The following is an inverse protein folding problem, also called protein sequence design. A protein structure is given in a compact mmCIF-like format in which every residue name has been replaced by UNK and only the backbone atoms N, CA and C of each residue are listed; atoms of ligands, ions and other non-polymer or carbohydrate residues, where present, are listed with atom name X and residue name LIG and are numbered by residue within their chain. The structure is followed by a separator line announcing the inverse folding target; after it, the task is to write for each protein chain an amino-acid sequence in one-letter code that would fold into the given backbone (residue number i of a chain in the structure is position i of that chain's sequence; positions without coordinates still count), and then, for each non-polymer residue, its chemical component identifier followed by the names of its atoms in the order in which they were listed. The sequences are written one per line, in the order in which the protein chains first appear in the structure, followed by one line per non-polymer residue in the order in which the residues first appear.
data_IF_748562551954
#
_entry.id   IF_748562551954
#
_cell.length_a   1.000
_cell.length_b   1.000
_cell.length_c   1.000
_cell.angle_alpha   90.00
_cell.angle_beta   90.00
_cell.angle_gamma   90.00
#
_symmetry.space_group_name_H-M   'P 1'
#
loop_
_entity.id
_entity.type
_entity.pdbx_description
1 polymer ?
#
# COMPACT_ATOMS: atom_id res chain seq x y z
N UNK A 1 34.66 -6.82 -23.08
CA UNK A 1 33.27 -6.03 -22.76
C UNK A 1 32.65 -6.78 -22.20
N UNK A 2 31.88 -6.91 -21.15
CA UNK A 2 30.29 -7.95 -20.51
C UNK A 2 29.86 -6.49 -20.19
N UNK A 3 28.45 -6.30 -21.55
CA UNK A 3 27.59 -5.25 -20.92
C UNK A 3 26.93 -5.91 -19.79
N UNK A 4 26.80 -5.53 -18.73
CA UNK A 4 25.98 -5.87 -17.86
C UNK A 4 24.71 -5.12 -17.99
N UNK A 5 23.15 -5.87 -18.75
CA UNK A 5 22.38 -5.42 -19.29
C UNK A 5 20.99 -4.79 -18.01
N UNK A 6 21.92 -5.12 -16.76
CA UNK A 6 20.94 -4.72 -15.61
C UNK A 6 21.87 -4.76 -14.44
N UNK A 7 22.22 -3.14 -14.40
CA UNK A 7 22.32 -3.29 -12.39
C UNK A 7 21.14 -3.06 -11.53
N UNK A 8 20.72 -4.33 -10.68
CA UNK A 8 19.89 -4.97 -9.99
C UNK A 8 20.12 -4.05 -8.54
N UNK A 9 20.40 -3.23 -8.37
CA UNK A 9 20.48 -2.85 -6.70
C UNK A 9 18.96 -2.20 -6.28
N UNK A 10 18.65 -2.78 -6.18
CA UNK A 10 16.74 -2.73 -5.49
C UNK A 10 17.27 -2.29 -4.38
N UNK A 11 17.11 -1.06 -3.97
CA UNK A 11 17.69 -0.29 -2.42
C UNK A 11 16.47 -0.23 -1.65
N UNK A 12 16.29 -1.47 -1.17
CA UNK A 12 14.86 -1.19 -0.20
C UNK A 12 14.29 -2.69 0.40
N UNK A 13 13.56 -2.81 0.94
CA UNK A 13 13.12 -4.14 2.03
C UNK A 13 11.64 -4.08 0.92
N UNK A 14 11.69 -5.73 0.46
CA UNK A 14 10.32 -6.12 -0.26
C UNK A 14 9.80 -6.96 0.27
N UNK A 15 8.27 -6.50 0.26
CA UNK A 15 7.53 -7.81 1.04
C UNK A 15 6.24 -7.55 -0.18
N UNK A 16 5.58 -9.37 -0.69
CA UNK A 16 4.84 -9.81 -1.09
C UNK A 16 3.46 -9.86 0.36
N UNK A 17 2.62 -9.54 -0.28
CA UNK A 17 0.78 -9.91 0.46
C UNK A 17 -0.07 -10.38 -0.18
N UNK A 18 -0.55 -11.46 0.15
CA UNK A 18 -1.85 -11.50 -0.11
C UNK A 18 -3.14 -10.82 0.29
N UNK A 19 -3.92 -11.16 -0.66
CA UNK A 19 -5.06 -9.62 -0.51
C UNK A 19 -6.32 -11.18 -0.08
N UNK A 20 -6.51 -10.61 1.38
CA UNK A 20 -7.66 -11.87 1.71
C UNK A 20 -8.96 -11.65 1.61
N UNK A 21 -9.55 -10.57 1.09
CA UNK A 21 -10.81 -9.75 1.14
C UNK A 21 -10.91 -9.23 -0.11
N UNK A 22 -12.40 -8.89 -0.49
CA UNK A 22 -12.33 -7.84 -1.81
C UNK A 22 -13.03 -6.23 -1.09
N UNK A 23 -12.20 -5.81 -0.43
CA UNK A 23 -11.74 -4.47 0.06
C UNK A 23 -11.13 -3.19 -0.81
N UNK A 24 -10.41 -3.86 -1.52
CA UNK A 24 -9.82 -3.39 -3.01
C UNK A 24 -10.45 -3.66 -4.08
N UNK A 25 -11.90 -4.57 -4.50
CA UNK A 25 -12.27 -4.92 -5.69
C UNK A 25 -13.86 -4.11 -6.14
N UNK A 26 -13.73 -3.12 -6.89
CA UNK A 26 -14.22 -2.12 -7.49
C UNK A 26 -15.20 -2.21 -8.26
N UNK A 27 -14.30 -3.35 -9.26
CA UNK A 27 -14.61 -4.17 -10.65
C UNK A 27 -13.99 -3.85 -11.45
N UNK A 28 -13.09 -2.54 -11.38
CA UNK A 28 -12.21 -1.99 -12.52
C UNK A 28 -11.26 -2.51 -12.54
N UNK A 29 -10.40 -2.24 -13.41
CA UNK A 29 -8.67 -2.36 -14.07
C UNK A 29 -8.15 -1.91 -13.02
N UNK A 30 -8.35 -1.26 -12.25
CA UNK A 30 -7.35 -1.38 -11.17
C UNK A 30 -7.48 -1.74 -9.50
N UNK A 31 -8.44 -2.39 -9.45
CA UNK A 31 -9.05 -2.96 -8.53
C UNK A 31 -7.94 -4.22 -8.60
N UNK A 32 -7.58 -4.73 -6.82
CA UNK A 32 -7.05 -5.92 -6.46
C UNK A 32 -7.77 -6.72 -6.09
N UNK A 33 -8.05 -7.86 -6.97
CA UNK A 33 -8.85 -9.19 -6.15
C UNK A 33 -8.52 -10.40 -4.75
N UNK A 34 -9.38 -10.98 -4.53
CA UNK A 34 -9.11 -11.86 -3.38
C UNK A 34 -8.35 -12.77 -4.06
N UNK A 35 -7.14 -13.47 -3.28
CA UNK A 35 -6.00 -14.62 -3.59
C UNK A 35 -4.83 -13.97 -4.15
N UNK A 36 -5.07 -12.33 -4.93
CA UNK A 36 -3.83 -11.76 -5.41
C UNK A 36 -2.44 -11.51 -4.62
N UNK A 37 -1.60 -11.86 -5.07
CA UNK A 37 -0.40 -11.22 -4.29
C UNK A 37 0.02 -9.94 -4.81
N UNK A 38 0.16 -8.98 -3.99
CA UNK A 38 0.75 -7.23 -3.86
C UNK A 38 2.05 -7.29 -3.65
N UNK A 39 2.72 -7.25 -5.11
CA UNK A 39 4.26 -6.73 -4.65
C UNK A 39 4.64 -5.62 -3.97
N UNK A 40 5.18 -5.20 -3.23
CA UNK A 40 5.66 -4.06 -2.21
C UNK A 40 7.16 -3.89 -2.25
N UNK A 41 7.07 -2.28 -1.92
CA UNK A 41 8.24 -1.74 -1.63
C UNK A 41 8.51 -0.59 -0.42
N UNK A 42 8.88 -1.07 0.75
CA UNK A 42 8.94 -0.29 1.84
C UNK A 42 9.20 1.17 1.58
N UNK A 43 8.59 2.50 1.90
CA UNK A 43 8.59 3.44 2.33
C UNK A 43 8.31 4.03 3.83
N UNK A 44 8.95 5.28 3.83
CA UNK A 44 8.79 6.08 5.15
C UNK A 44 7.33 6.20 5.37
N UNK A 45 6.68 6.71 5.97
CA UNK A 45 5.68 7.24 6.56
C UNK A 45 5.80 8.50 6.20
N UNK A 46 7.12 9.23 6.44
CA UNK A 46 6.84 10.85 5.89
C UNK A 46 7.06 11.20 4.55
N UNK A 47 6.76 10.29 4.05
CA UNK A 47 6.97 10.46 1.99
C UNK A 47 5.71 9.99 1.50
N UNK A 48 4.85 9.40 2.16
CA UNK A 48 3.30 9.16 1.69
C UNK A 48 2.58 10.32 1.72
N UNK A 49 2.59 11.44 1.97
CA UNK A 49 2.14 12.79 1.27
C UNK A 49 2.45 13.00 0.03
N UNK A 50 3.53 12.54 -0.23
CA UNK A 50 4.11 12.73 -2.02
C UNK A 50 3.75 11.90 -2.83
N UNK A 51 3.59 10.92 -2.48
CA UNK A 51 3.69 9.85 -3.50
C UNK A 51 2.25 9.32 -2.93
N UNK A 52 0.84 9.88 -2.60
CA UNK A 52 -0.78 9.18 -2.23
C UNK A 52 -1.51 9.65 -3.54
N UNK A 53 -0.67 10.11 -4.55
CA UNK A 53 -2.08 10.55 -5.50
C UNK A 53 -1.51 9.12 -6.66
N UNK A 54 -0.42 8.22 -6.41
CA UNK A 54 0.31 6.96 -7.60
C UNK A 54 0.44 6.04 -7.35
N UNK A 55 -0.21 5.37 -6.12
CA UNK A 55 0.31 3.93 -5.21
C UNK A 55 -1.37 4.29 -4.42
N UNK A 56 -1.46 2.89 -4.35
CA UNK A 56 -1.89 2.00 -3.10
C UNK A 56 -1.07 1.66 -1.92
N UNK A 57 -1.56 1.43 -0.75
CA UNK A 57 -0.47 0.97 0.44
C UNK A 57 -1.11 -0.16 1.25
N UNK A 58 0.06 -0.86 1.75
CA UNK A 58 0.10 -1.52 2.54
C UNK A 58 0.08 -1.26 4.21
N UNK A 59 -0.30 -1.18 5.04
CA UNK A 59 0.07 -0.52 6.45
C UNK A 59 -0.31 -1.17 7.57
N UNK A 60 0.61 -1.20 8.54
CA UNK A 60 0.49 -1.85 9.97
C UNK A 60 0.63 -0.29 10.57
N UNK A 61 -0.23 -0.95 11.69
CA UNK A 61 -0.23 0.34 12.70
C UNK A 61 0.43 -0.56 13.88
N UNK A 62 0.91 0.43 15.35
CA UNK A 62 1.02 -0.18 16.38
C UNK A 62 -0.06 -0.83 17.26
N UNK A 63 -1.17 -0.42 17.08
CA UNK A 63 -2.06 -0.58 18.00
C UNK A 63 -2.98 -1.75 17.40
N UNK A 64 -2.74 -2.26 16.71
CA UNK A 64 -3.54 -3.86 16.40
C UNK A 64 -2.77 -4.81 15.56
N UNK A 65 -3.01 -6.52 15.49
CA UNK A 65 -2.32 -7.13 14.64
C UNK A 65 -2.78 -6.70 13.16
N UNK A 66 -3.54 -6.34 12.66
CA UNK A 66 -4.37 -5.90 11.83
C UNK A 66 -3.50 -5.20 10.62
N UNK A 67 -3.24 -5.92 8.99
CA UNK A 67 -2.62 -5.31 8.12
C UNK A 67 -3.51 -4.79 7.09
N UNK A 68 -3.77 -3.77 6.99
CA UNK A 68 -4.13 -2.69 6.12
C UNK A 68 -3.71 -2.34 4.77
N UNK A 69 -4.89 -2.72 3.89
CA UNK A 69 -4.79 -2.25 2.33
C UNK A 69 -5.20 -0.95 1.57
N UNK A 70 -5.30 -0.01 0.93
CA UNK A 70 -5.97 1.42 0.53
C UNK A 70 -5.07 2.06 -0.19
N UNK A 71 -6.00 2.91 -0.29
CA UNK A 71 -5.51 4.15 -1.50
C UNK A 71 -5.46 5.25 -0.31
N UNK A 72 -4.28 6.08 0.32
CA UNK A 72 -4.41 7.07 0.95
C UNK A 72 -4.79 8.45 -0.26
N UNK A 73 -6.20 9.04 0.43
CA UNK A 73 -6.95 10.32 -0.18
C UNK A 73 -6.61 11.59 -0.15
N UNK A 74 -7.00 11.77 1.49
CA UNK A 74 -6.12 12.73 2.29
C UNK A 74 -4.99 12.77 3.31
N UNK A 75 -4.01 13.80 3.80
CA UNK A 75 -3.61 14.26 4.34
C UNK A 75 -3.70 15.19 5.19
N UNK A 76 -3.85 15.30 6.43
CA UNK A 76 -4.03 16.32 7.51
C UNK A 76 -2.33 16.28 8.18
N UNK A 77 -2.08 17.52 7.60
CA UNK A 77 -0.25 17.79 8.06
C UNK A 77 -0.47 18.40 9.61
N UNK A 78 -1.27 19.22 10.01
CA UNK A 78 -1.49 19.78 11.51
C UNK A 78 -2.12 18.44 12.40
N UNK A 79 -2.62 17.91 11.87
CA UNK A 79 -3.73 16.50 12.95
C UNK A 79 -2.39 15.48 12.72
N UNK A 80 -1.26 15.43 11.91
CA UNK A 80 -0.08 14.52 11.74
C UNK A 80 -1.06 13.17 11.50
N UNK A 81 -2.36 12.97 10.26
CA UNK A 81 -3.19 11.97 9.88
C UNK A 81 -3.05 11.71 8.88
N UNK A 82 -3.35 10.84 8.09
CA UNK A 82 -4.30 10.02 6.69
C UNK A 82 -5.46 9.59 6.71
N UNK A 83 -5.74 9.81 5.49
CA UNK A 83 -7.13 9.21 5.08
C UNK A 83 -7.22 7.58 3.83
N UNK A 84 -7.31 6.57 4.72
CA UNK A 84 -7.00 5.22 3.85
C UNK A 84 -8.42 4.67 3.73
N UNK A 85 -8.23 4.93 2.26
CA UNK A 85 -9.82 4.63 1.40
C UNK A 85 -9.84 3.11 0.53
N UNK A 86 -10.94 2.39 0.89
CA UNK A 86 -11.23 1.14 0.17
C UNK A 86 -11.78 1.23 -1.38
N UNK A 87 -10.79 0.58 -1.92
CA UNK A 87 -11.60 0.99 -3.45
C UNK A 87 -12.95 0.69 -3.52
N UNK A 88 -13.36 -0.51 -2.95
CA UNK A 88 -15.07 -1.05 -2.24
C UNK A 88 -15.34 -0.15 -1.26
N UNK A 89 -16.31 0.41 -2.37
CA UNK A 89 -17.34 1.32 -1.37
C UNK A 89 -18.20 0.86 0.03
N UNK A 90 -18.09 -0.43 -0.11
CA UNK A 90 -19.08 -1.20 1.03
C UNK A 90 -18.12 -1.29 2.74
N UNK A 91 -16.50 -0.93 2.06
CA UNK A 91 -16.03 -0.72 2.97
C UNK A 91 -15.39 0.56 3.23
N UNK A 92 -15.67 1.52 4.79
CA UNK A 92 -15.63 2.72 5.18
C UNK A 92 -13.70 2.78 5.40
N UNK A 93 -13.72 4.32 4.94
CA UNK A 93 -12.57 4.77 4.93
C UNK A 93 -12.16 4.88 6.48
N UNK A 94 -10.76 4.69 6.92
CA UNK A 94 -9.72 4.68 8.08
C UNK A 94 -9.11 6.08 8.21
N UNK A 95 -8.79 7.14 9.14
CA UNK A 95 -8.36 7.79 9.47
C UNK A 95 -7.29 7.38 10.10
N UNK A 96 -5.90 7.07 9.95
CA UNK A 96 -4.47 7.09 10.12
C UNK A 96 -3.36 8.09 11.06
N UNK A 97 -3.51 8.09 12.29
CA UNK A 97 -2.17 8.53 12.79
C UNK A 97 -0.96 8.66 12.08
N UNK A 98 -0.42 8.90 11.25
CA UNK A 98 1.07 8.76 10.90
C UNK A 98 2.44 8.15 12.28
N UNK A 99 1.91 9.05 13.37
CA UNK A 99 2.97 8.26 14.28
C UNK A 99 2.71 7.09 14.80
N UNK A 100 1.31 6.10 14.88
CA UNK A 100 1.38 5.33 14.91
C UNK A 100 1.63 4.09 13.82
N UNK A 101 2.28 4.50 13.08
CA UNK A 101 2.40 3.78 11.64
C UNK A 101 3.72 2.32 11.88
N UNK A 102 3.55 1.67 12.02
CA UNK A 102 4.83 0.57 12.57
C UNK A 102 5.60 0.70 11.29
N UNK A 103 5.12 0.11 9.98
CA UNK A 103 5.50 0.18 8.51
C UNK A 103 4.36 0.95 7.39
N UNK A 104 4.91 1.29 6.55
CA UNK A 104 4.17 0.91 5.07
C UNK A 104 4.95 1.06 4.12
N UNK A 105 4.31 0.12 3.48
CA UNK A 105 4.72 -0.28 1.62
C UNK A 105 3.95 0.27 0.40
N UNK A 106 4.68 0.61 -0.23
CA UNK A 106 3.93 1.40 -1.53
C UNK A 106 3.85 -0.20 -2.56
N UNK A 107 2.39 -0.30 -3.18
CA UNK A 107 2.51 -1.35 -4.05
C UNK A 107 2.82 -1.03 -5.43
N UNK A 108 3.33 -1.53 -6.44
CA UNK A 108 3.90 -1.24 -7.63
C UNK A 108 3.50 -2.68 -8.34
N UNK A 109 2.85 -3.62 -8.18
CA UNK A 109 3.00 -4.50 -9.49
C UNK A 109 1.69 -5.60 -8.58
N UNK A 110 0.70 -6.07 -8.90
CA UNK A 110 0.49 -7.23 -8.54
C UNK A 110 -0.05 -8.59 -9.61
N UNK A 111 0.12 -9.98 -8.79
CA UNK A 111 -0.04 -10.72 -9.79
C UNK A 111 -1.26 -11.56 -8.86
N UNK A 112 -1.93 -12.01 -10.21
CA UNK A 112 -3.08 -12.93 -9.81
C UNK A 112 -2.62 -14.52 -9.95
N UNK A 113 -2.89 -15.30 -8.92
CA UNK A 113 -2.43 -16.79 -9.23
C UNK A 113 -3.19 -17.60 -10.23
N UNK A 114 -2.33 -18.39 -10.96
CA UNK A 114 -3.34 -18.62 -12.08
C UNK A 114 -3.86 -19.77 -12.34
#
# INVERSE_FOLDING_TARGET
MIDSNISTSLYGEHMGFELLNDSMDDGTSQAYVRGEILMTRKVSPCELPQIMDKFDFVIKTKSDDVIYVGRITACDVEGNTITLHRLNTNYKDMTINVAEIEWAYRIYESRRKR
#
